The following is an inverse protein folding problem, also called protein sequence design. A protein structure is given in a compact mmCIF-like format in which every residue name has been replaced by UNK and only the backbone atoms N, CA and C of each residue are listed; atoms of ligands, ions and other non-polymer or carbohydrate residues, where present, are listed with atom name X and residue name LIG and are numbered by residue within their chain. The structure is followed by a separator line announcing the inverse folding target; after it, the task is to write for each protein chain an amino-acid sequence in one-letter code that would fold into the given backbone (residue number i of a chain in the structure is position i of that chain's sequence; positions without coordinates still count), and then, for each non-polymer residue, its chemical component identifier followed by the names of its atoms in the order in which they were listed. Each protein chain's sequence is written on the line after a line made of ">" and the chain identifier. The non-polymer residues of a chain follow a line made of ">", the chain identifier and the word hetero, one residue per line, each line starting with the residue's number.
data_IF_720566368588
#
_entry.id   IF_720566368588
#
_cell.length_a   1.000
_cell.length_b   1.000
_cell.length_c   1.000
_cell.angle_alpha   90.00
_cell.angle_beta   90.00
_cell.angle_gamma   90.00
#
_symmetry.space_group_name_H-M   'P 1'
#
loop_
_entity.id
_entity.type
_entity.pdbx_description
1 polymer ?
#
# COMPACT_ATOMS: atom_id res chain seq x y z
N UNK A 1 -17.47 -17.31 -11.55
CA UNK A 1 -17.40 -15.89 -11.84
C UNK A 1 -15.72 -15.42 -11.57
N UNK A 2 -15.34 -14.29 -12.31
CA UNK A 2 -13.89 -14.60 -11.83
C UNK A 2 -13.76 -13.43 -11.15
N UNK A 3 -13.55 -13.55 -9.42
CA UNK A 3 -13.53 -12.78 -8.78
C UNK A 3 -11.79 -12.12 -9.28
N UNK A 4 -12.07 -10.46 -9.16
CA UNK A 4 -11.22 -9.81 -9.69
C UNK A 4 -9.69 -10.10 -9.08
N UNK A 5 -8.43 -9.49 -10.00
CA UNK A 5 -7.34 -9.58 -9.10
C UNK A 5 -7.44 -8.66 -8.02
N UNK A 6 -6.79 -9.38 -6.42
CA UNK A 6 -6.97 -8.77 -5.16
C UNK A 6 -5.86 -8.39 -4.94
N UNK A 7 -5.94 -6.57 -4.78
CA UNK A 7 -4.65 -5.65 -4.64
C UNK A 7 -4.88 -5.19 -3.40
N UNK A 8 -3.47 -4.92 -2.12
CA UNK A 8 -3.16 -4.31 -1.40
C UNK A 8 -2.54 -3.53 -1.45
N UNK A 9 -2.67 -2.59 -0.94
CA UNK A 9 -1.50 -1.44 -0.91
C UNK A 9 -1.48 -1.09 0.34
N UNK A 10 -0.22 -1.13 0.83
CA UNK A 10 0.19 -0.72 2.27
C UNK A 10 1.30 0.28 2.22
N UNK A 11 1.80 0.84 2.83
CA UNK A 11 2.72 1.92 3.30
C UNK A 11 2.73 2.75 4.57
N UNK A 12 3.53 3.60 5.07
CA UNK A 12 3.52 4.29 6.13
C UNK A 12 2.77 5.73 5.63
N UNK A 13 2.06 6.22 7.01
CA UNK A 13 0.99 7.51 7.33
C UNK A 13 1.79 8.37 5.99
N UNK A 14 1.28 9.08 5.46
CA UNK A 14 1.87 10.04 4.13
C UNK A 14 3.05 9.45 3.09
N UNK A 15 2.83 8.40 3.16
CA UNK A 15 3.46 7.90 2.07
C UNK A 15 3.60 8.28 0.49
N UNK A 16 1.85 7.90 0.50
CA UNK A 16 1.27 8.68 -0.85
C UNK A 16 0.59 7.79 -1.26
N UNK A 17 -0.21 7.27 -0.12
CA UNK A 17 -1.41 5.65 -0.58
C UNK A 17 -2.51 6.65 -1.13
N UNK A 18 -3.11 7.31 -0.41
CA UNK A 18 -4.52 8.08 -0.94
C UNK A 18 -4.31 8.66 -2.34
N UNK A 19 -2.96 9.50 -2.52
CA UNK A 19 -2.93 10.30 -3.73
C UNK A 19 -2.81 9.21 -5.09
N UNK A 20 -2.43 8.31 -4.73
CA UNK A 20 -1.78 7.02 -5.99
C UNK A 20 -3.23 6.15 -5.89
N UNK A 21 -4.04 5.95 -4.54
CA UNK A 21 -5.85 5.64 -5.31
C UNK A 21 -6.62 6.59 -6.21
N UNK A 22 -6.25 8.07 -5.94
CA UNK A 22 -6.53 8.98 -6.39
C UNK A 22 -6.65 9.17 -7.73
N UNK A 23 -5.11 8.94 -7.97
CA UNK A 23 -4.83 8.58 -9.37
C UNK A 23 -5.30 7.26 -9.89
N UNK A 24 -5.03 6.59 -9.65
CA UNK A 24 -6.02 5.29 -10.42
C UNK A 24 -7.34 5.52 -10.54
N UNK A 25 -7.79 5.76 -9.40
CA UNK A 25 -9.47 5.96 -9.70
C UNK A 25 -9.40 7.62 -11.11
N UNK A 26 -8.82 8.36 -10.88
CA UNK A 26 -9.30 9.44 -12.11
C UNK A 26 -8.86 8.72 -13.17
N UNK A 27 -7.64 8.16 -13.70
CA UNK A 27 -7.30 7.42 -14.81
C UNK A 27 -8.75 6.54 -15.39
N UNK A 28 -9.08 5.46 -14.71
CA UNK A 28 -9.91 4.54 -14.75
C UNK A 28 -11.13 4.91 -13.83
N UNK A 29 -12.05 6.04 -14.53
CA UNK A 29 -13.52 5.68 -14.41
C UNK A 29 -14.37 5.15 -13.57
N UNK A 30 -13.77 3.91 -12.07
CA UNK A 30 -14.43 3.20 -11.72
C UNK A 30 -15.65 3.04 -11.20
N UNK A 31 -16.52 2.37 -10.87
CA UNK A 31 -17.60 3.23 -10.56
C UNK A 31 -17.46 2.84 -8.82
N UNK A 32 -17.52 3.72 -8.20
CA UNK A 32 -17.31 3.83 -6.21
C UNK A 32 -18.31 3.43 -5.90
N UNK A 33 -18.52 2.37 -5.19
CA UNK A 33 -19.82 1.75 -4.78
C UNK A 33 -20.07 1.98 -3.12
N UNK A 34 -20.13 3.20 -3.00
CA UNK A 34 -20.48 3.58 -1.03
C UNK A 34 -21.09 2.10 -0.76
N UNK A 35 -20.33 1.39 -0.07
CA UNK A 35 -20.88 -0.17 1.06
C UNK A 35 -21.38 1.03 2.17
N UNK A 36 -22.63 1.17 2.76
CA UNK A 36 -23.09 1.55 3.81
C UNK A 36 -22.78 1.04 5.12
N UNK A 37 -22.53 1.69 5.68
CA UNK A 37 -21.84 0.96 7.10
C UNK A 37 -20.31 1.28 7.78
N UNK A 38 -19.70 1.96 7.06
CA UNK A 38 -18.53 2.76 7.27
C UNK A 38 -18.41 3.74 8.63
N UNK A 39 -19.24 2.96 9.60
CA UNK A 39 -19.11 4.00 11.36
C UNK A 39 -17.43 4.38 11.26
N UNK A 40 -16.91 5.54 12.15
CA UNK A 40 -15.60 5.87 12.51
C UNK A 40 -14.96 4.85 13.41
N UNK A 41 -14.21 4.29 12.27
CA UNK A 41 -12.64 3.75 12.72
C UNK A 41 -12.32 3.91 11.43
N UNK A 42 -11.17 5.14 10.99
CA UNK A 42 -10.84 4.92 9.74
C UNK A 42 -9.64 4.55 9.08
N UNK A 43 -10.02 2.99 8.63
CA UNK A 43 -8.56 2.32 8.39
C UNK A 43 -8.77 1.31 7.14
N UNK A 44 -10.16 1.63 6.31
CA UNK A 44 -10.46 0.48 5.33
C UNK A 44 -11.10 1.11 4.23
N UNK A 45 -10.46 1.26 2.89
CA UNK A 45 -11.08 2.08 1.54
C UNK A 45 -10.98 0.87 1.04
N UNK A 46 -11.97 0.59 -0.12
CA UNK A 46 -12.05 -0.74 -0.78
C UNK A 46 -12.65 0.10 -2.49
N UNK A 47 -11.99 -0.15 -3.33
CA UNK A 47 -12.34 0.51 -4.84
C UNK A 47 -12.41 -1.11 -5.91
N UNK A 48 -13.05 -0.86 -7.31
CA UNK A 48 -12.47 -1.80 -8.00
C UNK A 48 -12.27 -1.01 -9.13
N UNK A 49 -10.85 -1.21 -10.01
CA UNK A 49 -10.29 -0.37 -11.33
C UNK A 49 -10.16 -0.96 -12.01
N UNK A 50 -10.84 -1.60 -13.51
CA UNK A 50 -10.51 -2.16 -14.71
C UNK A 50 -10.78 -3.53 -13.98
N UNK A 51 -11.50 -4.18 -13.13
CA UNK A 51 -11.71 -5.63 -12.70
C UNK A 51 -10.40 -5.99 -11.28
N UNK A 52 -10.04 -5.12 -11.32
CA UNK A 52 -9.31 -5.42 -10.10
C UNK A 52 -9.42 -4.95 -8.99
N UNK A 53 -9.44 -5.06 -7.43
CA UNK A 53 -9.76 -5.38 -6.34
C UNK A 53 -8.89 -4.47 -5.37
N UNK A 54 -8.91 -3.44 -5.28
CA UNK A 54 -7.85 -2.82 -4.14
C UNK A 54 -8.40 -2.56 -2.88
N UNK A 55 -7.33 -2.86 -2.26
CA UNK A 55 -7.61 -2.64 -0.92
C UNK A 55 -6.69 -1.98 -0.22
N UNK A 56 -6.90 -0.84 0.53
CA UNK A 56 -5.97 0.12 1.23
C UNK A 56 -5.78 -0.14 2.65
N UNK A 57 -4.88 -0.74 3.20
CA UNK A 57 -4.16 -0.94 4.50
C UNK A 57 -3.37 0.13 4.77
N UNK A 58 -3.47 0.83 6.04
CA UNK A 58 -2.71 1.98 6.99
C UNK A 58 -1.99 1.00 7.56
N UNK A 59 -0.70 1.21 7.71
CA UNK A 59 0.50 0.44 8.31
C UNK A 59 0.56 1.57 9.88
N UNK A 60 -0.29 2.33 10.10
CA UNK A 60 -0.32 2.79 11.32
C UNK A 60 -0.93 1.79 12.10
N UNK A 61 -1.70 1.09 11.54
CA UNK A 61 -2.12 0.03 12.26
C UNK A 61 -2.03 -1.39 12.17
N UNK A 62 -0.57 -1.30 11.72
CA UNK A 62 0.23 -2.42 11.80
C UNK A 62 1.16 -2.84 12.91
N UNK A 63 1.33 -2.00 13.26
CA UNK A 63 2.39 -1.82 14.07
C UNK A 63 2.31 -1.32 15.76
N UNK A 64 2.58 -2.14 16.64
CA UNK A 64 2.60 -2.71 17.93
C UNK A 64 1.63 -1.38 18.82
N UNK A 65 0.74 -2.15 19.93
CA UNK A 65 0.93 -2.24 21.38
C UNK A 65 -0.13 -2.48 21.94
N UNK A 66 -0.53 -2.97 23.07
CA UNK A 66 -1.62 -3.35 23.90
C UNK A 66 -2.67 -3.45 24.16
N UNK A 67 -3.72 -2.70 23.32
CA UNK A 67 -4.82 -2.74 23.21
C UNK A 67 -5.68 -3.19 21.84
N UNK A 68 -6.52 -4.57 22.76
CA UNK A 68 -7.00 -5.99 22.23
C UNK A 68 -7.76 -5.96 20.87
N UNK A 69 -8.16 -4.61 20.90
CA UNK A 69 -8.88 -4.16 19.48
C UNK A 69 -7.89 -3.67 18.36
N UNK A 70 -6.86 -3.37 18.87
CA UNK A 70 -5.81 -3.19 17.35
C UNK A 70 -5.07 -4.33 17.22
N UNK A 71 -5.01 -5.02 18.28
CA UNK A 71 -3.89 -6.05 17.68
C UNK A 71 -5.02 -6.76 17.00
N UNK A 72 -6.30 -7.19 16.58
CA UNK A 72 -7.10 -7.40 15.59
C UNK A 72 -6.39 -6.86 14.16
N UNK A 73 -6.38 -5.38 14.44
CA UNK A 73 -6.12 -4.61 12.79
C UNK A 73 -4.56 -5.03 12.42
N UNK A 74 -3.80 -5.34 13.38
CA UNK A 74 -2.47 -5.98 12.58
C UNK A 74 -2.88 -7.58 12.32
N UNK A 75 -3.36 -8.61 12.71
CA UNK A 75 -3.86 -9.94 12.31
C UNK A 75 -4.39 -9.89 11.12
N UNK A 76 -5.02 -8.70 11.27
CA UNK A 76 -6.38 -8.57 9.90
C UNK A 76 -5.31 -8.42 8.47
N UNK A 77 -4.70 -7.00 8.74
CA UNK A 77 -4.04 -6.74 7.75
C UNK A 77 -2.82 -7.72 7.39
N UNK A 78 -2.19 -8.35 7.82
CA UNK A 78 -1.29 -9.37 7.76
C UNK A 78 -2.50 -10.87 6.61
N UNK A 79 -3.44 -10.85 7.19
CA UNK A 79 -4.42 -11.67 6.41
C UNK A 79 -4.32 -11.41 5.23
N UNK A 80 -4.80 -10.20 5.10
CA UNK A 80 -5.21 -9.74 3.72
C UNK A 80 -3.83 -9.56 2.83
N UNK A 81 -2.38 -9.20 3.55
CA UNK A 81 -1.68 -9.24 2.60
C UNK A 81 -1.52 -10.34 1.87
N UNK A 82 -1.11 -11.45 2.57
CA UNK A 82 -1.44 -12.74 2.34
C UNK A 82 -2.21 -13.75 1.88
N UNK A 83 -3.34 -13.19 1.17
CA UNK A 83 -4.51 -13.19 0.83
C UNK A 83 -4.99 -12.62 -0.34
N UNK A 84 -4.00 -11.98 -0.34
CA UNK A 84 -3.55 -10.87 -2.15
C UNK A 84 -2.56 -11.27 -3.37
N UNK A 85 -3.78 -11.16 -4.46
CA UNK A 85 -2.49 -11.46 -5.47
C UNK A 85 -1.64 -10.54 -5.86
N UNK A 86 -1.80 -9.50 -5.46
CA UNK A 86 -0.66 -8.69 -5.61
C UNK A 86 -0.59 -7.29 -4.56
N UNK A 87 0.57 -7.60 -3.69
CA UNK A 87 1.12 -6.16 -3.00
C UNK A 87 1.62 -4.63 -3.66
N UNK A 88 1.14 -3.97 -3.25
CA UNK A 88 1.40 -2.35 -3.87
C UNK A 88 2.37 -1.80 -2.34
N UNK A 89 3.58 -1.89 -2.35
CA UNK A 89 4.23 -1.35 -1.13
C UNK A 89 4.95 -0.17 -1.74
N UNK A 90 3.79 1.27 -0.93
CA UNK A 90 4.15 2.38 -1.11
C UNK A 90 5.22 2.97 -0.06
N UNK A 91 6.23 3.61 -0.71
CA UNK A 91 7.81 4.14 0.22
C UNK A 91 7.55 5.75 -0.13
N UNK A 92 8.32 6.21 0.79
CA UNK A 92 8.63 7.80 0.50
C UNK A 92 10.10 7.86 0.32
N UNK A 93 10.32 8.14 -1.13
CA UNK A 93 11.27 7.52 -1.66
C UNK A 93 12.32 8.95 -1.33
N UNK A 94 11.55 10.23 -0.96
CA UNK A 94 12.07 11.71 -0.75
C UNK A 94 12.98 11.97 0.21
N UNK A 95 13.19 10.87 1.58
CA UNK A 95 13.30 10.86 2.78
C UNK A 95 14.02 9.05 2.95
N UNK A 96 14.87 9.40 3.80
CA UNK A 96 16.00 7.89 4.33
C UNK A 96 14.35 7.28 4.75
N UNK A 97 14.57 5.72 4.74
CA UNK A 97 14.11 4.70 4.91
C UNK A 97 13.95 4.66 6.33
N UNK A 98 12.74 4.91 6.81
CA UNK A 98 11.86 4.88 8.66
C UNK A 98 12.04 3.48 8.96
N UNK A 99 11.96 3.27 10.28
CA UNK A 99 11.87 1.82 11.08
C UNK A 99 10.67 1.35 10.40
N UNK A 100 9.61 2.27 10.59
CA UNK A 100 8.47 1.62 10.42
C UNK A 100 8.28 1.44 8.56
N UNK A 101 8.93 1.95 7.24
CA UNK A 101 8.98 1.63 6.24
C UNK A 101 9.80 0.18 5.99
N UNK A 102 11.16 0.00 7.06
CA UNK A 102 11.82 -0.72 6.82
C UNK A 102 10.94 -2.01 7.42
N UNK A 103 10.48 -2.39 8.57
CA UNK A 103 9.33 -3.12 9.07
C UNK A 103 8.03 -3.43 8.17
N UNK A 104 7.66 -2.90 7.19
CA UNK A 104 6.81 -2.93 6.18
C UNK A 104 7.57 -3.74 4.71
N UNK A 105 8.66 -2.87 4.48
CA UNK A 105 9.44 -3.74 3.79
C UNK A 105 9.82 -5.39 4.08
N UNK A 106 10.16 -5.41 5.33
CA UNK A 106 10.31 -7.04 5.43
C UNK A 106 9.17 -7.82 5.80
N UNK A 107 7.84 -7.36 5.93
CA UNK A 107 6.77 -7.96 6.47
C UNK A 107 6.04 -8.53 4.96
N UNK A 108 6.16 -7.73 3.93
CA UNK A 108 5.95 -7.97 2.28
C UNK A 108 7.34 -9.23 1.46
N UNK A 109 7.93 -9.15 1.99
CA UNK A 109 9.32 -9.72 1.36
C UNK A 109 9.25 -11.17 0.58
N UNK A 110 9.27 -11.70 -0.42
CA UNK A 110 9.10 -13.26 -0.53
C UNK A 110 7.26 -13.20 -1.42
N UNK A 111 6.39 -11.85 -0.88
CA UNK A 111 5.30 -12.01 -1.66
C UNK A 111 5.16 -11.46 -2.92
N UNK A 112 4.38 -11.48 -3.49
CA UNK A 112 4.00 -10.87 -5.09
C UNK A 112 3.96 -9.38 -5.05
N UNK A 113 4.95 -8.54 -5.01
CA UNK A 113 5.06 -6.93 -3.81
C UNK A 113 5.80 -6.57 -5.03
N UNK A 114 5.24 -5.29 -5.62
CA UNK A 114 5.71 -4.20 -6.35
C UNK A 114 6.01 -3.08 -5.22
N UNK A 115 6.87 -2.46 -5.29
CA UNK A 115 7.75 -1.91 -4.19
C UNK A 115 7.69 -0.57 -5.13
N UNK A 116 6.39 0.55 -4.30
CA UNK A 116 6.18 1.92 -5.44
C UNK A 116 7.34 2.95 -4.55
N UNK A 117 8.43 3.54 -4.85
CA UNK A 117 9.14 4.17 -4.72
C UNK A 117 9.07 5.72 -5.21
N UNK A 118 7.58 6.13 -4.10
CA UNK A 118 6.96 7.68 -4.68
C UNK A 118 7.35 8.49 -4.36
N UNK A 119 7.06 9.97 -4.85
CA UNK A 119 7.40 11.18 -4.63
C UNK A 119 8.44 11.23 -5.89
N UNK A 120 8.53 10.67 -6.91
CA UNK A 120 9.84 10.98 -7.67
C UNK A 120 10.05 11.92 -8.68
N UNK A 121 8.70 13.16 -8.36
CA UNK A 121 8.76 14.30 -8.56
C UNK A 121 10.18 15.22 -8.11
N UNK A 122 10.08 14.71 -6.96
CA UNK A 122 11.43 15.14 -5.91
C UNK A 122 12.67 14.65 -6.05
N UNK A 123 13.97 15.56 -5.62
CA UNK A 123 15.04 14.32 -5.61
C UNK A 123 14.94 13.26 -4.69
N UNK A 124 15.22 12.18 -5.06
CA UNK A 124 15.32 10.82 -4.48
C UNK A 124 16.36 10.47 -3.55
N UNK A 125 16.17 10.10 -2.32
CA UNK A 125 17.66 9.80 -1.70
C UNK A 125 17.48 7.81 -1.12
N UNK A 126 16.29 7.64 -1.19
CA UNK A 126 15.89 6.21 -1.38
C UNK A 126 16.30 5.25 -2.61
N UNK A 127 17.42 4.60 -3.03
CA UNK A 127 17.88 3.22 -4.05
C UNK A 127 17.15 2.51 -4.04
N UNK A 128 17.13 1.84 -5.14
CA UNK A 128 17.13 -0.10 -5.23
C UNK A 128 17.78 -1.00 -3.78
N UNK A 129 18.86 -0.37 -3.93
CA UNK A 129 19.91 -1.66 -3.44
C UNK A 129 19.36 -1.03 -1.78
N UNK A 130 18.62 0.26 -1.27
CA UNK A 130 18.23 0.33 -0.37
C UNK A 130 17.04 -0.54 0.18
N UNK A 131 16.20 -0.99 -0.58
CA UNK A 131 15.30 -1.40 -0.65
C UNK A 131 15.46 -2.96 -0.70
N UNK A 132 16.19 -3.52 -1.36
CA UNK A 132 16.95 -4.90 -1.59
C UNK A 132 17.50 -5.67 -0.54
N UNK A 133 18.34 -4.53 0.21
CA UNK A 133 18.57 -5.35 2.02
C UNK A 133 17.53 -5.81 2.94
N UNK A 134 16.14 -5.68 2.32
CA UNK A 134 15.27 -5.56 3.44
C UNK A 134 13.96 -6.63 2.75
N UNK A 135 14.44 -7.02 1.79
CA UNK A 135 13.59 -8.44 1.19
C UNK A 135 13.57 -8.52 -0.56
N UNK A 136 12.88 -9.54 -1.21
CA UNK A 136 12.86 -9.84 -2.64
C UNK A 136 11.44 -9.52 -3.00
N UNK A 137 11.14 -8.66 -4.20
CA UNK A 137 10.29 -8.05 -4.24
C UNK A 137 9.83 -8.22 -6.10
N UNK A 138 9.00 -8.64 -6.33
CA UNK A 138 8.76 -9.15 -8.00
C UNK A 138 9.29 -7.63 -8.68
N UNK A 139 9.09 -6.41 -8.36
CA UNK A 139 9.20 -5.08 -9.20
C UNK A 139 9.46 -3.82 -7.98
N UNK A 140 10.35 -3.23 -8.48
CA UNK A 140 11.13 -1.82 -7.88
C UNK A 140 10.44 -0.42 -8.59
N UNK A 141 9.72 0.43 -8.71
CA UNK A 141 9.02 0.93 -9.80
C UNK A 141 9.05 2.47 -8.87
N UNK A 142 9.37 4.00 -9.54
CA UNK A 142 9.67 4.89 -9.53
C UNK A 142 8.02 5.64 -9.77
N UNK A 143 7.62 6.59 -9.16
CA UNK A 143 6.30 6.94 -8.82
C UNK A 143 5.81 8.24 -8.73
N UNK A 144 5.13 9.67 -9.20
CA UNK A 144 4.56 10.05 -8.96
C UNK A 144 3.58 10.09 -8.56
N UNK A 145 2.81 10.08 -7.61
CA UNK A 145 1.05 9.79 -7.42
C UNK A 145 0.47 11.23 -7.22
N UNK A 146 1.88 11.85 -6.79
CA UNK A 146 0.91 13.46 -6.84
C UNK A 146 0.71 14.28 -8.76
N UNK A 147 2.00 13.46 -9.21
CA UNK A 147 1.50 14.07 -11.13
C UNK A 147 1.14 13.12 -11.38
N UNK A 148 0.76 12.14 -11.40
CA UNK A 148 0.10 10.59 -11.93
C UNK A 148 0.95 10.58 -13.53
N UNK A 149 2.29 10.11 -12.76
CA UNK A 149 3.41 9.94 -13.39
C UNK A 149 4.29 8.35 -13.12
N UNK A 150 5.09 7.46 -14.05
CA UNK A 150 5.64 6.48 -13.64
C UNK A 150 5.05 4.86 -13.78
#
# INVERSE_FOLDING_TARGET
>A
IRDGITTVIVGRPNAGKSSLMNALLRENRAIVTDIPGTTRDSIEEYMTVEGISLRLIDTAGIRDTQDTVEALGVERARDYINKADIVLCVIDGSTPLTPEEIEILTSVSGLNTIVLLNKSDVAQVVTDENIKKHGTFTAIERISAKEGEG
#
